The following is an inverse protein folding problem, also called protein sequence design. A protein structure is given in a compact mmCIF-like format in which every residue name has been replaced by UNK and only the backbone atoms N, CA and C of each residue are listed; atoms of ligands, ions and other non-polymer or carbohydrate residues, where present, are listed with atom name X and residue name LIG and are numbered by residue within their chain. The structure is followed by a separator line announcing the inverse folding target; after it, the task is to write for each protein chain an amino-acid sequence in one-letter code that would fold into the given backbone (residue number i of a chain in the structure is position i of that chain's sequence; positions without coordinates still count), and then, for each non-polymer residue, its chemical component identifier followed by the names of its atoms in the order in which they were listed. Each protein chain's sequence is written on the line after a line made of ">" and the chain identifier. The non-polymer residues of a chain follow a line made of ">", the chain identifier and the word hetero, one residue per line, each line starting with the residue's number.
data_IF_162009323477
#
_entry.id   IF_162009323477
#
_cell.length_a   1.000
_cell.length_b   1.000
_cell.length_c   1.000
_cell.angle_alpha   90.00
_cell.angle_beta   90.00
_cell.angle_gamma   90.00
#
_symmetry.space_group_name_H-M   'P 1'
#
loop_
_entity.id
_entity.type
_entity.pdbx_description
1 polymer ?
#
# COMPACT_ATOMS: atom_id res chain seq x y z
N UNK A 1 2.47 10.35 -24.31
CA UNK A 1 2.63 9.85 -25.42
C UNK A 1 3.95 10.99 -26.16
N UNK A 2 4.73 9.64 -26.87
CA UNK A 2 5.95 10.31 -28.10
C UNK A 2 6.63 12.20 -27.37
N UNK A 3 7.72 11.49 -26.92
CA UNK A 3 9.36 11.74 -27.58
C UNK A 3 9.71 12.86 -28.40
N UNK A 4 10.64 13.19 -28.65
CA UNK A 4 11.51 13.88 -29.21
C UNK A 4 11.56 15.33 -29.13
N UNK A 5 12.79 15.89 -28.24
CA UNK A 5 13.81 17.36 -28.42
C UNK A 5 15.10 16.74 -27.67
N UNK A 6 16.08 15.70 -28.09
CA UNK A 6 17.31 15.89 -27.24
C UNK A 6 17.98 15.88 -28.26
N UNK A 7 18.46 16.83 -29.38
CA UNK A 7 18.98 16.78 -30.72
C UNK A 7 19.16 17.76 -31.34
N UNK A 8 19.75 18.64 -30.98
CA UNK A 8 19.96 20.11 -31.09
C UNK A 8 21.21 20.00 -30.25
N UNK A 9 22.39 19.90 -30.10
CA UNK A 9 23.67 20.80 -29.59
C UNK A 9 24.70 19.96 -29.42
N UNK A 10 25.13 19.31 -30.72
CA UNK A 10 26.61 18.63 -30.90
C UNK A 10 26.96 18.99 -32.48
N UNK A 11 26.57 19.60 -33.10
CA UNK A 11 26.91 20.40 -34.56
C UNK A 11 26.74 21.74 -34.39
N UNK A 12 27.90 22.88 -34.22
CA UNK A 12 28.33 23.53 -34.79
C UNK A 12 29.54 24.03 -34.14
N UNK A 13 30.56 23.58 -34.58
CA UNK A 13 31.86 24.46 -34.50
C UNK A 13 32.97 24.01 -35.04
N UNK A 14 32.81 24.45 -36.66
CA UNK A 14 34.51 23.99 -37.46
C UNK A 14 35.77 25.45 -37.02
N UNK A 15 36.69 24.89 -36.30
CA UNK A 15 38.01 25.14 -36.28
C UNK A 15 38.41 26.69 -37.20
N UNK A 16 38.58 27.81 -36.56
CA UNK A 16 39.44 28.43 -36.92
C UNK A 16 40.51 28.70 -36.08
N UNK A 17 41.48 28.26 -36.46
CA UNK A 17 43.40 28.71 -35.63
C UNK A 17 43.55 30.43 -35.95
N UNK A 18 43.71 31.05 -34.92
CA UNK A 18 45.06 31.85 -35.12
C UNK A 18 46.17 31.86 -34.04
N UNK A 19 47.19 31.52 -35.02
CA UNK A 19 48.51 31.65 -34.44
C UNK A 19 49.19 32.40 -33.44
N UNK A 20 49.67 32.55 -32.74
CA UNK A 20 51.08 33.00 -31.94
C UNK A 20 51.94 32.41 -31.43
N UNK A 21 53.78 32.73 -31.68
CA UNK A 21 54.32 32.00 -30.94
C UNK A 21 54.99 32.94 -30.10
N UNK A 22 55.71 32.34 -29.69
CA UNK A 22 57.08 33.10 -28.77
C UNK A 22 56.43 33.39 -27.13
N UNK A 23 56.34 32.57 -26.19
CA UNK A 23 57.28 32.67 -25.15
C UNK A 23 57.05 31.18 -24.12
N UNK A 24 57.40 30.11 -24.57
CA UNK A 24 56.78 28.61 -23.80
C UNK A 24 58.45 28.27 -23.39
N UNK A 25 58.41 28.66 -22.12
CA UNK A 25 58.55 27.53 -20.77
C UNK A 25 58.59 27.70 -19.91
N UNK A 26 58.54 28.85 -19.20
CA UNK A 26 58.15 29.60 -18.03
C UNK A 26 56.95 30.36 -18.24
N UNK A 27 56.13 30.51 -18.79
CA UNK A 27 54.77 31.31 -18.73
C UNK A 27 53.75 29.72 -19.38
N UNK A 28 54.28 28.85 -19.51
CA UNK A 28 53.55 27.57 -19.67
C UNK A 28 53.62 27.10 -18.48
N UNK A 29 54.11 26.98 -17.56
CA UNK A 29 54.42 26.65 -16.36
C UNK A 29 53.37 27.33 -15.42
N UNK A 30 53.72 28.68 -15.39
CA UNK A 30 52.74 29.36 -14.54
C UNK A 30 50.87 29.34 -14.73
N UNK A 31 50.79 29.38 -15.73
CA UNK A 31 49.45 28.75 -16.45
C UNK A 31 49.12 27.46 -16.27
N UNK A 32 49.37 26.29 -16.09
CA UNK A 32 49.45 25.46 -15.97
C UNK A 32 49.55 25.16 -13.98
N UNK A 33 50.42 25.34 -13.35
CA UNK A 33 50.28 26.09 -12.25
C UNK A 33 48.99 26.74 -11.55
N UNK A 34 48.36 27.82 -12.09
CA UNK A 34 46.96 28.49 -12.40
C UNK A 34 46.02 27.84 -12.61
N UNK A 35 46.23 26.84 -13.36
CA UNK A 35 44.98 25.94 -14.03
C UNK A 35 44.94 24.74 -12.89
N UNK A 36 45.70 24.18 -12.41
CA UNK A 36 45.81 23.25 -11.80
C UNK A 36 45.09 23.35 -10.32
N UNK A 37 45.41 24.79 -9.43
CA UNK A 37 44.90 25.35 -8.55
C UNK A 37 43.46 25.60 -8.41
N UNK A 38 42.69 26.48 -9.89
CA UNK A 38 41.43 26.17 -9.99
C UNK A 38 41.07 25.30 -10.15
N UNK A 39 41.32 24.08 -10.98
CA UNK A 39 40.71 22.39 -10.86
C UNK A 39 40.66 21.78 -9.45
N UNK A 40 41.33 22.14 -8.31
CA UNK A 40 41.55 21.62 -7.07
C UNK A 40 40.51 22.53 -6.37
N UNK A 41 40.18 23.73 -6.44
CA UNK A 41 39.16 24.58 -5.92
C UNK A 41 37.96 24.54 -6.19
N UNK A 42 37.74 23.37 -7.02
CA UNK A 42 36.27 23.12 -8.12
C UNK A 42 36.01 22.06 -7.46
N UNK A 43 37.29 21.54 -7.66
CA UNK A 43 36.95 19.74 -7.33
C UNK A 43 37.09 19.78 -5.45
N UNK A 44 37.23 20.79 -4.39
CA UNK A 44 36.91 20.84 -3.31
C UNK A 44 35.41 21.47 -3.55
N UNK A 45 34.78 21.87 -4.39
CA UNK A 45 33.46 22.57 -4.05
C UNK A 45 32.84 21.52 -4.14
N UNK A 46 33.44 20.85 -5.40
CA UNK A 46 32.33 19.92 -6.05
C UNK A 46 31.66 18.73 -4.92
N UNK A 47 33.28 18.30 -4.08
CA UNK A 47 32.75 17.44 -3.10
C UNK A 47 32.07 17.98 -2.06
N UNK A 48 32.40 19.31 -1.64
CA UNK A 48 31.44 19.67 -0.39
C UNK A 48 29.97 19.39 -0.89
N UNK A 49 29.35 19.63 -2.28
CA UNK A 49 27.95 18.90 -3.31
C UNK A 49 28.09 17.79 -2.31
N UNK A 50 28.68 16.91 -2.81
CA UNK A 50 28.60 15.45 -2.65
C UNK A 50 28.29 15.26 -0.82
N UNK A 51 29.38 15.26 0.04
CA UNK A 51 29.31 15.53 1.08
C UNK A 51 27.85 15.79 1.98
N UNK A 52 27.37 17.18 1.21
CA UNK A 52 26.00 17.39 1.87
C UNK A 52 24.88 16.95 1.26
N UNK A 53 24.66 16.29 0.20
CA UNK A 53 23.90 15.33 -0.25
C UNK A 53 23.86 14.25 0.27
N UNK A 54 25.19 13.53 0.93
CA UNK A 54 25.05 12.20 1.27
C UNK A 54 24.69 12.61 3.26
N UNK A 55 24.57 13.72 3.78
CA UNK A 55 23.92 14.40 4.91
C UNK A 55 22.64 14.07 4.80
N UNK A 56 21.87 14.67 3.59
CA UNK A 56 20.55 14.27 3.37
C UNK A 56 20.40 12.94 3.41
N UNK A 57 20.72 12.16 2.30
CA UNK A 57 20.86 10.84 1.81
C UNK A 57 20.38 10.10 3.29
N UNK A 58 21.48 10.10 4.49
CA UNK A 58 21.58 9.32 5.63
C UNK A 58 20.02 10.07 6.50
N UNK A 59 19.63 11.39 6.40
CA UNK A 59 18.13 11.25 6.68
C UNK A 59 17.05 11.12 6.40
N UNK A 60 16.83 10.11 5.25
CA UNK A 60 15.28 10.05 4.46
C UNK A 60 15.09 9.15 4.84
N UNK A 61 15.45 8.39 5.98
CA UNK A 61 15.01 7.41 6.84
C UNK A 61 13.62 7.50 7.20
N UNK A 62 13.31 6.89 8.39
CA UNK A 62 12.18 6.41 8.58
C UNK A 62 12.16 7.77 9.57
N UNK A 63 11.71 8.87 8.99
CA UNK A 63 11.37 10.71 9.43
C UNK A 63 9.36 10.80 9.48
N UNK A 64 9.21 11.22 10.10
CA UNK A 64 7.95 11.94 10.06
C UNK A 64 7.67 12.97 8.67
N UNK A 65 6.47 12.93 8.01
CA UNK A 65 6.14 13.85 7.09
C UNK A 65 6.79 14.88 7.12
N UNK A 66 6.09 15.58 8.07
CA UNK A 66 7.07 17.03 7.93
C UNK A 66 8.37 17.48 7.83
N UNK A 67 9.20 16.63 8.29
CA UNK A 67 10.42 16.58 8.41
C UNK A 67 11.07 16.23 6.97
N UNK A 68 10.17 15.32 6.05
CA UNK A 68 9.90 14.75 4.92
C UNK A 68 10.46 16.09 3.83
N UNK A 69 9.29 16.60 3.96
CA UNK A 69 9.31 18.00 3.41
C UNK A 69 10.39 18.86 3.55
N UNK A 70 11.04 19.18 4.30
CA UNK A 70 12.42 19.51 4.99
C UNK A 70 13.56 19.32 4.22
N UNK A 71 13.99 17.81 3.80
CA UNK A 71 15.04 17.26 3.34
C UNK A 71 14.45 17.81 1.97
N UNK A 72 13.26 17.42 1.35
CA UNK A 72 12.99 17.68 -0.04
C UNK A 72 12.95 19.21 -0.48
N UNK A 73 13.02 20.05 0.16
CA UNK A 73 13.15 21.40 -0.01
C UNK A 73 14.70 21.89 -0.16
N UNK A 74 15.15 21.01 0.99
CA UNK A 74 17.03 21.20 1.33
C UNK A 74 17.55 20.50 0.09
N UNK A 75 16.92 19.36 -0.55
CA UNK A 75 17.48 18.90 -1.78
C UNK A 75 17.25 19.55 -3.15
N UNK A 76 15.97 20.54 -2.66
CA UNK A 76 15.86 20.91 -3.80
C UNK A 76 16.81 22.25 -4.69
N UNK A 77 16.77 22.91 -3.12
CA UNK A 77 17.88 24.17 -2.97
C UNK A 77 19.28 23.94 -3.26
N UNK A 78 19.95 22.72 -3.01
CA UNK A 78 20.85 22.10 -3.35
C UNK A 78 21.37 21.79 -4.53
N UNK A 79 20.41 21.16 -5.37
CA UNK A 79 20.49 20.88 -6.92
C UNK A 79 20.42 22.20 -7.57
N UNK A 80 19.68 23.20 -7.25
CA UNK A 80 19.60 24.56 -7.83
C UNK A 80 21.36 24.92 -7.52
N UNK A 81 21.49 25.36 -6.66
CA UNK A 81 23.15 25.69 -6.48
C UNK A 81 24.41 24.43 -7.08
N UNK A 82 23.89 23.67 -6.50
CA UNK A 82 24.95 22.65 -7.68
C UNK A 82 24.96 23.00 -8.95
N UNK A 83 23.40 22.89 -9.75
CA UNK A 83 23.40 23.08 -10.84
C UNK A 83 24.09 24.79 -11.85
N UNK A 84 23.76 25.46 -11.21
CA UNK A 84 24.42 27.04 -11.10
C UNK A 84 25.86 26.83 -11.23
N UNK A 85 26.21 26.25 -10.31
CA UNK A 85 27.88 26.39 -9.43
C UNK A 85 28.23 25.29 -11.15
N UNK A 86 27.73 24.42 -11.30
CA UNK A 86 28.46 23.54 -12.90
C UNK A 86 28.31 24.05 -14.03
N UNK A 87 27.33 24.97 -14.36
CA UNK A 87 27.17 25.78 -15.68
C UNK A 87 28.14 26.48 -15.74
N UNK A 88 28.62 27.34 -13.98
CA UNK A 88 29.65 28.30 -14.41
C UNK A 88 31.16 27.89 -14.59
N UNK A 89 31.31 26.43 -14.59
CA UNK A 89 32.55 26.24 -13.99
C UNK A 89 32.47 25.00 -15.41
N UNK A 90 31.69 24.99 -16.37
CA UNK A 90 31.47 23.93 -17.20
C UNK A 90 32.63 23.30 -18.11
N UNK A 91 33.28 24.77 -18.72
CA UNK A 91 34.83 24.40 -19.21
C UNK A 91 36.08 23.69 -18.51
N UNK A 92 36.46 23.83 -16.96
CA UNK A 92 36.53 23.49 -16.40
C UNK A 92 36.35 21.48 -15.99
N UNK A 93 35.14 21.71 -15.95
CA UNK A 93 34.41 20.36 -15.52
C UNK A 93 34.35 19.61 -16.81
N UNK A 94 34.19 19.82 -18.37
CA UNK A 94 34.24 19.61 -19.41
C UNK A 94 36.02 18.44 -19.93
N UNK A 95 37.11 19.26 -19.09
CA UNK A 95 38.62 19.25 -19.31
C UNK A 95 38.96 18.71 -18.51
N UNK A 96 37.89 17.81 -17.12
CA UNK A 96 38.91 17.43 -16.33
C UNK A 96 37.87 15.83 -15.81
N UNK A 97 38.15 14.80 -15.98
CA UNK A 97 37.38 13.79 -15.67
C UNK A 97 37.32 13.31 -14.38
N UNK A 98 37.93 13.99 -13.19
CA UNK A 98 37.86 14.12 -11.49
C UNK A 98 36.84 14.91 -11.46
N UNK A 99 36.55 15.98 -11.94
CA UNK A 99 35.60 17.10 -11.87
C UNK A 99 34.47 16.10 -12.32
N UNK A 100 34.14 15.73 -13.93
CA UNK A 100 33.05 14.67 -14.28
C UNK A 100 32.64 13.75 -13.64
N UNK A 101 33.60 13.10 -12.81
CA UNK A 101 32.92 12.27 -11.73
C UNK A 101 32.35 12.55 -10.58
N UNK A 102 33.05 13.87 -10.26
CA UNK A 102 32.48 14.29 -8.76
C UNK A 102 30.53 14.93 -8.99
N UNK A 103 30.58 15.25 -10.15
CA UNK A 103 28.98 16.23 -10.80
C UNK A 103 28.75 14.39 -11.23
N UNK A 104 28.99 13.24 -11.40
CA UNK A 104 28.04 12.30 -11.73
C UNK A 104 27.73 11.66 -10.60
N UNK A 105 28.50 11.51 -9.46
CA UNK A 105 28.03 11.06 -7.93
C UNK A 105 27.20 12.18 -7.31
N UNK A 106 26.74 13.14 -7.65
CA UNK A 106 26.07 13.95 -7.05
C UNK A 106 24.96 13.98 -7.78
N UNK A 107 25.10 13.56 -9.03
CA UNK A 107 23.26 13.12 -9.81
C UNK A 107 23.01 12.14 -9.40
N UNK A 108 23.83 11.03 -8.86
CA UNK A 108 23.77 9.36 -8.75
C UNK A 108 22.93 9.58 -7.42
N UNK A 109 23.82 10.52 -6.31
CA UNK A 109 23.03 10.39 -5.18
C UNK A 109 22.01 11.31 -4.81
N UNK A 110 21.79 12.62 -5.39
CA UNK A 110 20.50 13.06 -5.45
C UNK A 110 19.83 12.32 -5.93
N UNK A 111 19.59 11.46 -6.92
CA UNK A 111 18.50 10.38 -7.50
C UNK A 111 17.97 9.76 -6.40
N UNK A 112 19.40 8.67 -5.93
CA UNK A 112 19.18 8.31 -4.62
C UNK A 112 18.12 8.65 -3.75
N UNK A 113 18.17 9.79 -2.75
CA UNK A 113 17.88 10.65 -2.27
C UNK A 113 16.30 11.43 -2.76
N UNK A 114 16.01 11.24 -4.09
CA UNK A 114 14.85 11.57 -4.63
C UNK A 114 13.93 10.51 -4.43
N UNK A 115 14.38 9.50 -4.61
CA UNK A 115 13.79 8.06 -5.23
C UNK A 115 13.40 7.66 -3.47
N UNK A 116 14.45 7.86 -2.29
CA UNK A 116 13.92 7.34 -1.12
C UNK A 116 13.11 8.37 -0.36
N UNK A 117 12.65 9.65 -1.20
CA UNK A 117 11.41 10.65 -0.77
C UNK A 117 10.56 10.22 -1.32
N UNK A 118 10.38 10.04 -2.50
CA UNK A 118 9.28 9.16 -3.55
C UNK A 118 8.77 8.46 -2.32
N UNK A 119 9.68 7.57 -2.43
CA UNK A 119 8.99 6.23 -1.41
C UNK A 119 8.32 6.50 -0.05
N UNK A 120 8.65 7.60 0.97
CA UNK A 120 7.78 7.61 1.88
C UNK A 120 7.01 8.36 1.49
N UNK A 121 6.71 9.53 0.52
CA UNK A 121 5.67 9.76 -0.12
C UNK A 121 5.14 9.41 0.06
N UNK A 122 4.85 8.16 -1.01
CA UNK A 122 3.78 7.12 -1.64
C UNK A 122 3.01 6.39 -0.14
N UNK A 123 4.42 5.71 0.80
CA UNK A 123 3.71 5.57 1.81
C UNK A 123 3.01 6.21 2.67
N UNK A 124 3.04 7.39 3.03
CA UNK A 124 2.23 7.81 3.42
C UNK A 124 0.95 8.29 3.23
N UNK A 125 0.77 8.40 1.75
CA UNK A 125 -0.52 8.49 1.33
C UNK A 125 -0.99 7.25 1.32
N UNK A 126 -0.72 6.14 0.93
CA UNK A 126 -1.22 5.00 1.50
C UNK A 126 -1.67 4.88 2.81
N UNK A 127 -0.93 5.08 3.76
CA UNK A 127 -1.43 5.25 5.55
C UNK A 127 -2.74 6.20 5.46
N UNK A 128 -2.52 7.54 4.74
CA UNK A 128 -3.61 8.11 4.77
C UNK A 128 -5.47 7.90 4.08
N UNK A 129 -5.30 7.28 2.57
CA UNK A 129 -5.98 6.58 2.20
C UNK A 129 -6.53 5.62 3.31
N UNK A 130 -5.61 4.57 3.73
CA UNK A 130 -6.41 3.35 4.30
C UNK A 130 -7.55 3.74 5.72
N UNK A 131 -6.52 5.47 6.30
CA UNK A 131 -7.32 5.94 7.35
C UNK A 131 -8.74 6.39 7.04
N UNK A 132 -8.45 7.55 6.03
CA UNK A 132 -9.69 7.63 5.07
C UNK A 132 -10.88 6.96 5.20
N UNK A 133 -10.53 5.41 4.46
CA UNK A 133 -11.26 4.20 3.90
C UNK A 133 -12.23 3.67 5.70
N UNK A 134 -11.07 3.28 6.34
CA UNK A 134 -11.35 2.40 7.69
C UNK A 134 -12.54 3.84 8.12
N UNK A 135 -12.30 5.19 8.67
CA UNK A 135 -13.30 6.19 9.45
C UNK A 135 -14.55 6.33 8.38
N UNK A 136 -14.47 6.14 6.64
CA UNK A 136 -15.98 5.93 5.83
C UNK A 136 -16.63 4.85 6.10
N UNK A 137 -16.06 3.58 6.03
CA UNK A 137 -16.26 2.49 6.29
C UNK A 137 -17.32 2.17 7.33
N UNK A 138 -16.30 2.62 8.88
CA UNK A 138 -16.91 2.58 10.00
C UNK A 138 -18.05 3.32 10.88
N UNK A 139 -18.41 4.63 9.85
CA UNK A 139 -19.27 5.86 10.19
C UNK A 139 -20.40 5.14 9.18
N UNK A 140 -20.95 3.93 8.65
CA UNK A 140 -21.71 3.44 7.90
C UNK A 140 -22.82 3.02 8.45
N UNK A 141 -22.53 2.64 9.50
CA UNK A 141 -23.57 1.70 10.60
C UNK A 141 -24.57 2.41 10.45
N UNK A 142 -25.15 3.52 11.27
CA UNK A 142 -26.20 3.93 11.36
C UNK A 142 -26.88 4.57 9.63
N UNK A 143 -26.17 4.84 8.87
CA UNK A 143 -26.92 5.18 7.47
C UNK A 143 -27.40 3.45 7.36
N UNK A 144 -26.88 2.37 7.38
CA UNK A 144 -27.03 1.43 6.80
C UNK A 144 -28.06 0.85 7.74
N UNK A 145 -28.41 0.93 9.18
CA UNK A 145 -29.67 1.09 9.87
C UNK A 145 -30.91 1.34 9.66
N UNK A 146 -30.62 2.80 9.18
CA UNK A 146 -31.49 3.31 8.60
C UNK A 146 -32.14 3.40 7.08
N UNK A 147 -31.83 2.70 6.05
CA UNK A 147 -31.67 2.06 4.68
C UNK A 147 -32.64 0.73 5.02
N UNK A 148 -32.46 -0.03 6.14
CA UNK A 148 -32.69 -1.44 6.14
C UNK A 148 -33.89 -1.13 7.07
N UNK A 149 -34.20 -0.18 7.96
CA UNK A 149 -35.75 0.28 8.23
C UNK A 149 -36.45 0.76 7.40
N UNK A 150 -36.14 1.66 6.13
CA UNK A 150 -37.35 1.79 5.22
C UNK A 150 -37.47 0.76 4.31
N UNK A 151 -36.35 0.31 3.75
CA UNK A 151 -36.47 -0.81 3.19
C UNK A 151 -38.13 -1.89 3.60
N UNK A 152 -37.61 -2.40 5.00
CA UNK A 152 -38.89 -3.07 5.44
C UNK A 152 -39.94 -2.60 5.77
N UNK A 153 -40.25 -1.14 5.96
CA UNK A 153 -41.02 -0.39 5.84
C UNK A 153 -42.06 -0.53 4.13
N UNK A 154 -41.13 -0.20 3.50
CA UNK A 154 -41.73 0.09 1.80
C UNK A 154 -42.02 -1.19 1.01
N UNK A 155 -41.63 -2.44 1.68
CA UNK A 155 -41.74 -3.59 0.75
C UNK A 155 -42.92 -4.15 1.51
N UNK A 156 -43.75 -3.51 2.49
CA UNK A 156 -44.81 -3.95 3.33
C UNK A 156 -46.22 -3.61 2.30
N UNK A 157 -45.99 -2.75 1.18
CA UNK A 157 -47.38 -1.96 0.43
C UNK A 157 -46.91 -2.29 -1.09
N UNK A 158 -47.78 -2.64 -1.82
CA UNK A 158 -47.47 -2.84 -3.02
C UNK A 158 -47.01 -1.45 -3.71
N UNK A 159 -48.48 -0.42 -3.45
CA UNK A 159 -48.05 0.97 -3.56
C UNK A 159 -46.43 1.98 -3.57
N UNK A 160 -46.01 1.53 -2.47
CA UNK A 160 -45.02 1.73 -2.11
C UNK A 160 -43.37 1.35 -2.86
N UNK A 161 -43.83 -0.02 -3.76
CA UNK A 161 -42.82 -0.19 -4.65
C UNK A 161 -41.37 1.07 -5.70
N UNK A 162 -42.43 1.51 -6.23
CA UNK A 162 -41.42 2.21 -6.68
C UNK A 162 -40.58 3.18 -5.99
N UNK A 163 -40.92 3.47 -4.70
CA UNK A 163 -40.04 4.27 -3.64
C UNK A 163 -39.22 2.99 -3.32
N UNK A 164 -39.12 2.12 -3.23
CA UNK A 164 -38.08 0.88 -2.39
C UNK A 164 -37.24 0.69 -3.71
N UNK A 165 -37.70 0.95 -4.94
CA UNK A 165 -36.40 0.87 -5.93
C UNK A 165 -35.80 2.10 -6.03
N UNK A 166 -36.50 3.33 -6.12
CA UNK A 166 -35.14 4.27 -5.45
C UNK A 166 -34.63 4.58 -4.23
N UNK A 167 -35.23 3.63 -3.34
CA UNK A 167 -33.99 3.47 -2.54
C UNK A 167 -33.30 2.41 -1.98
N UNK A 168 -33.56 1.33 -3.37
CA UNK A 168 -32.34 0.10 -3.40
C UNK A 168 -31.25 1.42 -4.32
N UNK A 169 -31.45 1.96 -5.46
CA UNK A 169 -31.04 2.72 -6.25
C UNK A 169 -30.07 3.77 -5.16
N UNK A 170 -30.45 4.13 -4.19
CA UNK A 170 -29.62 5.03 -3.51
C UNK A 170 -28.74 4.23 -2.52
N UNK A 171 -28.90 3.21 -2.02
CA UNK A 171 -28.27 2.21 -1.45
C UNK A 171 -27.23 1.72 -2.58
N UNK A 172 -27.62 1.10 -3.78
CA UNK A 172 -26.20 0.53 -4.37
C UNK A 172 -25.17 1.51 -5.02
N UNK A 173 -25.50 3.18 -5.24
CA UNK A 173 -24.49 3.88 -4.92
C UNK A 173 -24.14 4.37 -3.99
N UNK A 174 -24.22 4.09 -2.38
CA UNK A 174 -23.47 4.20 -1.50
C UNK A 174 -22.80 2.74 -1.33
N UNK A 175 -23.24 1.79 -2.08
CA UNK A 175 -22.43 0.46 -1.68
C UNK A 175 -21.24 0.52 -2.51
N UNK A 176 -21.33 1.34 -3.61
CA UNK A 176 -20.27 1.31 -4.91
C UNK A 176 -19.02 2.33 -4.36
N UNK A 177 -19.36 3.47 -3.38
CA UNK A 177 -18.60 3.63 -2.33
C UNK A 177 -18.02 3.26 -1.27
N UNK A 178 -18.81 2.62 -0.93
CA UNK A 178 -18.10 1.51 0.13
C UNK A 178 -17.16 0.80 -0.23
N UNK A 179 -17.34 0.14 -1.51
CA UNK A 179 -16.68 -0.85 -2.26
C UNK A 179 -14.94 0.02 -3.18
N UNK A 180 -14.97 0.99 -3.26
CA UNK A 180 -14.33 2.02 -3.83
C UNK A 180 -13.24 2.25 -2.78
N UNK A 181 -14.24 2.25 -1.72
CA UNK A 181 -13.09 2.54 -0.33
C UNK A 181 -12.29 1.24 -0.11
N UNK A 182 -12.97 0.55 -0.09
CA UNK A 182 -12.60 -1.07 0.84
C UNK A 182 -11.09 -1.36 -0.19
N UNK A 183 -11.26 -1.69 -1.83
CA UNK A 183 -10.67 -1.81 -2.63
C UNK A 183 -8.93 -0.76 -2.38
N UNK A 184 -9.14 0.50 -2.34
CA UNK A 184 -7.84 1.44 -1.86
C UNK A 184 -7.26 1.15 -0.63
N UNK A 185 -7.70 0.77 0.70
CA UNK A 185 -7.77 0.09 1.61
C UNK A 185 -6.86 -1.44 1.63
N UNK A 186 -7.65 -2.18 0.98
CA UNK A 186 -6.75 -3.00 0.37
C UNK A 186 -5.57 -3.01 -0.13
N UNK A 187 -5.31 -2.34 -1.23
CA UNK A 187 -3.54 -1.98 -1.85
C UNK A 187 -3.04 -1.03 -1.05
N UNK A 188 -3.30 -0.68 -0.12
CA UNK A 188 -2.35 0.10 1.12
C UNK A 188 -1.95 -0.59 1.82
N UNK A 189 -3.02 -1.92 2.02
CA UNK A 189 -2.45 -2.94 3.02
C UNK A 189 -1.64 -3.99 2.50
N UNK A 190 -1.53 -4.11 1.27
CA UNK A 190 -0.24 -5.05 0.45
C UNK A 190 0.71 -4.73 0.48
N UNK A 191 0.91 -2.90 0.07
CA UNK A 191 1.77 -2.33 0.68
C UNK A 191 2.85 -2.43 1.73
N UNK A 192 2.00 -2.11 2.28
CA UNK A 192 2.16 -1.96 3.89
C UNK A 192 1.83 -3.02 5.28
N UNK A 193 2.64 -3.76 5.28
CA UNK A 193 2.67 -5.01 6.68
C UNK A 193 2.07 -4.27 7.84
N UNK A 194 2.60 -3.19 8.24
CA UNK A 194 1.80 -3.00 9.29
C UNK A 194 0.62 -2.69 9.61
N UNK A 195 -0.37 -2.83 8.48
CA UNK A 195 -1.57 -2.26 8.41
C UNK A 195 -2.60 -3.72 8.04
N UNK A 196 -1.82 -4.75 8.25
CA UNK A 196 -2.92 -6.18 8.09
C UNK A 196 -3.89 -6.48 9.06
N UNK A 197 -2.91 -6.63 9.95
CA UNK A 197 -4.42 -6.34 11.36
C UNK A 197 -5.31 -5.69 10.87
N UNK A 198 -5.35 -4.56 10.99
CA UNK A 198 -6.31 -3.34 10.71
C UNK A 198 -6.86 -3.41 9.59
N UNK A 199 -6.77 -4.07 8.05
CA UNK A 199 -6.94 -4.61 7.29
C UNK A 199 -8.25 -5.92 7.24
N UNK A 200 -7.88 -7.11 8.19
CA UNK A 200 -8.69 -7.84 8.38
C UNK A 200 -9.99 -7.37 9.41
N UNK A 201 -9.71 -6.09 10.25
CA UNK A 201 -11.45 -5.77 11.05
C UNK A 201 -11.70 -4.85 9.80
N UNK A 202 -11.59 -4.07 9.05
CA UNK A 202 -12.10 -3.44 7.81
C UNK A 202 -12.58 -4.57 7.05
N UNK A 203 -12.14 -5.68 6.36
CA UNK A 203 -13.08 -6.65 5.59
C UNK A 203 -13.95 -7.25 6.42
N UNK A 204 -14.24 -7.58 7.69
CA UNK A 204 -15.35 -7.76 8.94
C UNK A 204 -16.16 -7.04 8.50
N UNK A 205 -15.95 -6.19 9.21
CA UNK A 205 -16.69 -4.84 8.66
C UNK A 205 -17.77 -4.49 7.21
N UNK A 206 -17.02 -4.86 5.90
CA UNK A 206 -17.18 -4.37 5.02
C UNK A 206 -17.92 -5.50 4.46
N UNK A 207 -17.87 -7.21 4.97
CA UNK A 207 -18.93 -8.22 5.17
C UNK A 207 -20.42 -7.40 5.57
N UNK A 208 -20.13 -7.36 7.15
CA UNK A 208 -21.07 -6.75 7.46
C UNK A 208 -22.17 -6.23 6.78
N UNK A 209 -21.82 -5.12 5.76
CA UNK A 209 -22.27 -4.07 5.09
C UNK A 209 -23.19 -4.68 3.88
N UNK A 210 -21.76 -5.44 2.95
CA UNK A 210 -22.14 -6.38 2.27
C UNK A 210 -23.25 -7.32 2.22
N UNK A 211 -23.72 -7.59 4.05
CA UNK A 211 -24.42 -8.71 3.98
C UNK A 211 -25.92 -7.59 4.31
N UNK A 212 -25.67 -6.35 4.59
CA UNK A 212 -26.96 -5.95 5.00
C UNK A 212 -27.24 -5.28 4.12
N UNK A 213 -25.94 -4.57 2.71
CA UNK A 213 -26.94 -4.18 1.26
C UNK A 213 -27.63 -5.60 0.35
N UNK A 214 -26.84 -6.51 0.82
CA UNK A 214 -27.78 -7.79 0.12
C UNK A 214 -29.27 -7.77 0.88
N UNK A 215 -29.49 -7.80 1.97
CA UNK A 215 -30.98 -7.09 2.57
C UNK A 215 -31.55 -6.85 1.95
N UNK A 216 -31.14 -5.36 2.07
CA UNK A 216 -31.72 -4.41 1.10
C UNK A 216 -32.41 -4.37 -0.31
N UNK A 217 -31.20 -4.84 -1.35
CA UNK A 217 -31.47 -5.31 -2.41
C UNK A 217 -32.49 -6.59 -3.02
N UNK A 218 -32.27 -7.67 -2.03
CA UNK A 218 -33.26 -8.78 -1.91
C UNK A 218 -34.38 -7.92 -0.82
N UNK A 219 -35.07 -6.99 -0.83
CA UNK A 219 -36.13 -6.25 -0.41
C UNK A 219 -36.94 -6.17 -1.70
N UNK A 220 -38.10 -7.21 -1.71
CA UNK A 220 -39.10 -6.95 -2.60
C UNK A 220 -40.87 -6.59 -1.92
N UNK A 221 -41.42 -6.47 -2.94
CA UNK A 221 -42.69 -5.84 -2.35
C UNK A 221 -43.14 -7.67 -2.30
N UNK A 222 -43.49 -8.34 -1.58
CA UNK A 222 -43.95 -9.60 -1.09
C UNK A 222 -45.09 -9.66 0.21
N UNK A 223 -46.52 -10.35 -0.57
CA UNK A 223 -47.61 -10.12 0.46
C UNK A 223 -47.41 -11.29 1.76
N UNK A 224 -47.97 -10.62 2.68
CA UNK A 224 -47.80 -10.68 4.26
C UNK A 224 -47.61 -12.29 4.50
N UNK A 225 -48.46 -13.09 3.53
CA UNK A 225 -48.73 -14.80 3.86
C UNK A 225 -47.54 -15.52 3.47
N UNK A 226 -46.47 -14.80 2.38
CA UNK A 226 -45.81 -15.39 1.98
C UNK A 226 -44.74 -15.28 3.22
N UNK A 227 -44.66 -13.81 3.53
CA UNK A 227 -43.47 -13.49 3.86
C UNK A 227 -43.49 -14.18 5.39
N UNK A 228 -44.59 -14.36 5.93
CA UNK A 228 -44.60 -15.96 6.97
C UNK A 228 -44.48 -17.26 6.87
N UNK A 229 -44.57 -17.93 5.18
CA UNK A 229 -44.45 -18.92 5.27
C UNK A 229 -42.79 -19.06 4.89
N UNK A 230 -42.25 -18.48 4.57
CA UNK A 230 -41.04 -18.18 4.62
C UNK A 230 -39.99 -18.21 5.76
N UNK A 231 -40.43 -17.00 6.92
CA UNK A 231 -39.95 -17.38 8.40
C UNK A 231 -40.05 -18.72 8.63
N UNK A 232 -41.66 -19.11 8.26
CA UNK A 232 -41.82 -20.74 9.38
C UNK A 232 -40.72 -21.09 8.32
N UNK A 233 -40.45 -21.69 6.95
CA UNK A 233 -39.74 -22.53 6.68
C UNK A 233 -37.92 -22.51 6.79
N UNK A 234 -37.66 -21.13 6.88
CA UNK A 234 -36.66 -20.93 7.72
C UNK A 234 -36.49 -21.15 9.06
N UNK A 235 -37.58 -21.17 9.57
CA UNK A 235 -37.20 -21.68 11.12
C UNK A 235 -37.29 -23.50 11.33
N UNK A 236 -37.72 -23.78 10.31
CA UNK A 236 -38.14 -25.78 10.05
C UNK A 236 -36.59 -26.23 9.64
N UNK A 237 -36.12 -25.34 8.55
CA UNK A 237 -35.01 -25.51 7.86
C UNK A 237 -33.65 -25.61 8.98
N UNK A 238 -33.80 -24.61 9.56
CA UNK A 238 -32.56 -24.36 11.24
C UNK A 238 -32.49 -25.47 12.24
N UNK A 239 -34.85 -26.08 12.06
CA UNK A 239 -34.59 -27.16 12.92
C UNK A 239 -34.14 -27.99 12.31
N UNK A 240 -33.68 -29.05 11.49
CA UNK A 240 -33.71 -29.92 10.50
C UNK A 240 -32.02 -30.12 10.99
N UNK A 241 -31.07 -28.91 10.25
CA UNK A 241 -29.87 -28.72 10.67
C UNK A 241 -29.30 -29.12 12.15
N UNK A 242 -30.32 -28.47 12.89
CA UNK A 242 -29.82 -28.76 14.58
C UNK A 242 -29.98 -30.43 15.03
N UNK A 243 -31.33 -30.91 14.27
CA UNK A 243 -31.63 -32.34 14.14
C UNK A 243 -29.95 -33.40 13.74
N UNK A 244 -29.73 -33.05 12.93
CA UNK A 244 -28.55 -33.33 12.37
C UNK A 244 -27.13 -33.14 12.67
N UNK A 245 -27.26 -32.32 13.45
CA UNK A 245 -26.19 -31.91 14.50
C UNK A 245 -26.03 -32.53 15.59
N UNK A 246 -27.54 -32.84 16.72
CA UNK A 246 -27.35 -33.85 17.30
C UNK A 246 -27.16 -35.17 17.08
N UNK A 247 -27.72 -35.73 16.32
CA UNK A 247 -27.73 -36.93 15.68
C UNK A 247 -26.11 -37.32 15.51
N UNK A 248 -25.32 -36.38 14.48
CA UNK A 248 -23.56 -37.01 14.63
C UNK A 248 -22.85 -36.45 16.02
N UNK A 249 -23.13 -35.88 16.71
CA UNK A 249 -22.80 -35.50 18.34
C UNK A 249 -23.32 -36.95 18.69
N UNK A 250 -24.28 -37.41 19.10
CA UNK A 250 -24.85 -38.45 19.62
C UNK A 250 -23.98 -39.90 19.11
N UNK A 251 -23.94 -39.91 17.84
CA UNK A 251 -22.67 -40.95 17.17
C UNK A 251 -21.63 -40.89 17.63
N UNK A 252 -21.53 -39.67 17.68
CA UNK A 252 -19.67 -39.88 18.09
C UNK A 252 -19.38 -40.48 19.49
N UNK A 253 -20.29 -39.56 20.19
CA UNK A 253 -20.47 -40.31 21.74
C UNK A 253 -20.66 -41.82 22.00
N UNK A 254 -21.83 -42.69 21.10
CA UNK A 254 -21.80 -43.72 21.25
C UNK A 254 -20.26 -44.41 20.78
N UNK A 255 -19.62 -43.79 19.49
CA UNK A 255 -18.88 -44.57 19.52
C UNK A 255 -17.37 -44.51 20.73
N UNK A 256 -17.17 -43.19 20.74
CA UNK A 256 -16.43 -43.19 22.43
C UNK A 256 -16.82 -44.22 23.22
N UNK A 257 -18.17 -44.64 23.49
CA UNK A 257 -18.56 -45.20 24.68
C UNK A 257 -18.21 -46.56 23.99
N UNK A 258 -18.54 -47.24 22.62
CA UNK A 258 -18.30 -48.80 22.10
C UNK A 258 -16.52 -48.47 22.10
N UNK A 259 -16.09 -47.87 22.21
CA UNK A 259 -14.06 -47.82 22.00
C UNK A 259 -13.88 -47.98 23.66
N UNK A 260 -14.70 -47.25 24.52
CA UNK A 260 -14.10 -47.46 26.11
C UNK A 260 -14.58 -49.04 26.58
N UNK A 261 -15.40 -49.05 25.93
CA UNK A 261 -16.00 -51.15 26.20
C UNK A 261 -15.12 -51.94 25.81
N UNK A 262 -14.30 -51.37 24.28
CA UNK A 262 -13.75 -52.22 24.04
C UNK A 262 -12.16 -52.66 24.40
N UNK A 263 -11.75 -51.10 24.82
CA UNK A 263 -10.42 -50.87 26.16
C UNK A 263 -10.98 -51.79 27.33
N UNK A 264 -12.00 -51.73 27.80
CA UNK A 264 -12.32 -52.47 29.09
C UNK A 264 -12.56 -54.08 28.91
N UNK A 265 -13.05 -54.37 27.67
CA UNK A 265 -12.94 -55.73 27.00
C UNK A 265 -11.58 -56.42 26.75
N UNK A 266 -10.62 -55.62 26.51
CA UNK A 266 -9.38 -55.57 26.03
C UNK A 266 -8.40 -56.12 27.24
N UNK A 267 -8.65 -55.06 28.33
CA UNK A 267 -8.27 -55.61 29.66
C UNK A 267 -8.26 -56.23 30.46
N UNK A 268 -10.33 -56.60 30.82
CA UNK A 268 -10.14 -57.76 30.95
C UNK A 268 -9.74 -59.20 30.25
N UNK A 269 -9.67 -59.17 29.02
CA UNK A 269 -8.96 -59.96 28.28
C UNK A 269 -7.01 -60.18 28.20
N UNK A 270 -6.67 -59.28 28.88
CA UNK A 270 -5.50 -59.28 29.02
C UNK A 270 -5.11 -59.71 30.79
N UNK A 271 -6.03 -59.32 31.20
CA UNK A 271 -5.53 -59.98 32.77
C UNK A 271 -5.87 -61.30 32.77
N UNK A 272 -7.03 -61.88 31.87
CA UNK A 272 -7.07 -63.34 31.62
C UNK A 272 -6.03 -64.32 31.07
N UNK A 273 -5.12 -63.29 30.76
CA UNK A 273 -3.71 -64.22 30.20
C UNK A 273 -2.78 -64.17 30.97
N UNK A 274 -2.61 -62.92 32.21
CA UNK A 274 -1.41 -62.95 32.97
C UNK A 274 -1.67 -63.89 34.42
N UNK A 275 -2.53 -64.42 34.21
CA UNK A 275 -3.54 -65.50 35.70
C UNK A 275 -2.86 -67.02 35.03
N UNK A 276 -1.49 -67.25 34.51
CA UNK A 276 -1.32 -68.58 34.41
C UNK A 276 -0.32 -68.63 35.11
N UNK A 277 0.05 -69.72 36.23
CA UNK A 277 0.89 -69.95 37.41
C UNK A 277 2.04 -70.45 36.05
N UNK A 278 3.42 -69.91 36.36
CA UNK A 278 4.49 -69.94 35.38
C UNK A 278 4.88 -71.31 36.33
N UNK A 279 5.13 -72.70 35.69
CA UNK A 279 6.19 -73.86 36.40
C UNK A 279 7.45 -73.29 36.21
#
# INVERSE_FOLDING_TARGET
>A
MKKWIFLYLLLVCPCRLWSYGLATDTLSADVMIDTEVEIQSIGDRLRGYVEDVEKLSRQVGVVPERKLKQIENSLSRLNAKHTLYCQAQQLYIAMDDSLMNLVAQYQEMGQMVSDSIQRQQQRFQWLEDFNQAERFIFSQDSAYQRLLKQSMLLSQIEKTAPALEKLKGQEQLLFADVDAYFQKAKVAAESTPALKKRQAQLEEKYIELKNSSEKIQAAEYMPLLDRIKDKLMGIAAVGIILMFFNMVVSKIQGYKKMRENAKQMEEMLRKSKDDYPKI
#
